data_IF_906029845376
#
_entry.id   IF_906029845376
#
_cell.length_a   1.000
_cell.length_b   1.000
_cell.length_c   1.000
_cell.angle_alpha   90.00
_cell.angle_beta   90.00
_cell.angle_gamma   90.00
#
_symmetry.space_group_name_H-M   'P 1'
#
loop_
_entity.id
_entity.type
_entity.pdbx_description
1 polymer ?
#
# COMPACT_ATOMS: atom_id res chain seq x y z
N UNK A 1 3.83 -23.59 -17.17
CA UNK A 1 3.45 -24.16 -15.88
C UNK A 1 2.91 -23.28 -15.58
N UNK A 2 1.32 -23.54 -15.15
CA UNK A 2 0.67 -22.24 -14.87
C UNK A 2 0.81 -21.60 -13.35
N UNK A 3 0.80 -20.46 -12.93
CA UNK A 3 1.43 -19.74 -11.89
C UNK A 3 0.08 -20.53 -10.86
N UNK A 4 0.70 -21.17 -9.37
CA UNK A 4 0.19 -21.66 -8.60
C UNK A 4 -0.01 -22.86 -8.57
N UNK A 5 0.46 -23.57 -9.56
CA UNK A 5 0.20 -25.06 -10.37
C UNK A 5 0.22 -26.08 -8.76
N UNK A 6 2.08 -25.88 -8.21
CA UNK A 6 2.34 -26.53 -7.43
C UNK A 6 1.27 -26.42 -5.59
N UNK A 7 0.57 -25.37 -5.46
CA UNK A 7 -0.05 -24.89 -4.37
C UNK A 7 -1.44 -25.34 -4.67
N UNK A 8 -2.28 -25.39 -5.58
CA UNK A 8 -2.81 -26.30 -5.56
C UNK A 8 -3.08 -27.46 -5.70
N UNK A 9 -1.82 -28.00 -6.12
CA UNK A 9 -1.64 -29.58 -5.75
C UNK A 9 -1.62 -30.19 -4.66
N UNK A 10 -0.46 -29.08 -3.63
CA UNK A 10 -0.26 -29.48 -2.19
C UNK A 10 -1.49 -29.41 -1.47
N UNK A 11 -2.07 -27.61 -1.86
CA UNK A 11 -3.22 -27.17 -0.58
C UNK A 11 -4.09 -26.82 -1.74
N UNK A 12 -5.34 -27.41 -2.20
CA UNK A 12 -6.24 -27.22 -2.73
C UNK A 12 -7.39 -26.26 -2.32
N UNK A 13 -7.05 -25.80 -0.30
CA UNK A 13 -8.09 -25.15 0.04
C UNK A 13 -7.27 -23.88 0.58
N UNK A 14 -6.24 -23.69 -0.16
CA UNK A 14 -5.12 -22.39 0.49
C UNK A 14 -6.10 -21.24 0.01
N UNK A 15 -7.23 -20.78 -1.44
CA UNK A 15 -7.63 -19.94 -2.23
C UNK A 15 -8.65 -19.84 -1.16
N UNK A 16 -9.06 -20.93 -0.19
CA UNK A 16 -10.67 -20.39 0.34
C UNK A 16 -10.16 -19.29 1.52
N UNK A 17 -8.91 -18.65 1.42
CA UNK A 17 -8.63 -17.91 2.74
C UNK A 17 -8.82 -16.69 1.87
N UNK A 18 -8.64 -16.26 0.85
CA UNK A 18 -8.56 -15.36 -0.24
C UNK A 18 -10.06 -14.83 -0.84
N UNK A 19 -10.51 -13.33 -0.08
CA UNK A 19 -11.56 -12.68 -0.60
C UNK A 19 -11.02 -11.39 -0.76
N UNK A 20 -11.55 -11.36 -1.79
CA UNK A 20 -11.67 -9.83 -2.81
C UNK A 20 -12.24 -9.07 -2.25
N UNK A 21 -11.99 -8.26 -2.67
CA UNK A 21 -12.58 -6.30 -1.85
C UNK A 21 -12.10 -5.56 -3.09
N UNK A 22 -13.14 -5.00 -3.94
CA UNK A 22 -13.09 -4.44 -4.65
C UNK A 22 -12.84 -2.92 -3.97
N UNK A 23 -11.83 -1.85 -4.70
CA UNK A 23 -11.32 -0.34 -4.44
C UNK A 23 -10.30 -0.57 -5.48
N UNK A 24 -10.46 1.55 -4.91
CA UNK A 24 -9.01 1.88 -5.58
C UNK A 24 -7.99 3.02 -4.84
N UNK A 25 -6.78 3.10 -4.48
CA UNK A 25 -6.06 3.67 -3.85
C UNK A 25 -6.56 5.20 -3.85
N UNK A 26 -6.71 5.64 -5.47
CA UNK A 26 -7.09 6.89 -5.90
C UNK A 26 -8.15 7.26 -5.27
N UNK A 27 -9.16 6.08 -5.16
CA UNK A 27 -10.39 6.64 -4.82
C UNK A 27 -10.59 7.36 -3.27
N UNK A 28 -11.78 8.48 -2.97
CA UNK A 28 -12.00 8.76 -1.39
C UNK A 28 -12.14 7.47 -0.46
N UNK A 29 -11.69 7.11 0.25
CA UNK A 29 -12.54 5.82 0.54
C UNK A 29 -11.55 4.38 0.23
N UNK A 30 -11.06 4.83 -0.57
CA UNK A 30 -10.37 3.45 -1.50
C UNK A 30 -11.15 3.04 -2.41
N UNK A 31 -12.21 3.71 -2.72
CA UNK A 31 -13.70 3.15 -3.52
C UNK A 31 -14.05 2.13 -2.62
N UNK A 32 -13.77 1.71 -1.52
CA UNK A 32 -15.04 1.00 -0.87
C UNK A 32 -16.32 1.03 -0.56
N UNK A 33 -17.10 -0.15 -0.62
CA UNK A 33 -18.51 -0.14 0.03
C UNK A 33 -18.55 0.21 1.48
N UNK A 34 -19.39 0.86 2.05
CA UNK A 34 -19.40 1.13 3.57
C UNK A 34 -19.49 -0.49 4.10
N UNK A 35 -19.91 -1.40 3.49
CA UNK A 35 -20.01 -3.18 4.25
C UNK A 35 -18.57 -3.84 3.88
N UNK A 36 -17.73 -2.92 3.16
CA UNK A 36 -16.37 -3.60 3.36
C UNK A 36 -15.80 -2.84 4.22
N UNK A 37 -15.46 -1.52 3.98
CA UNK A 37 -15.43 -0.46 5.39
C UNK A 37 -15.62 -1.40 6.65
N UNK A 38 -16.64 -1.68 6.98
CA UNK A 38 -17.25 -2.36 7.97
C UNK A 38 -16.64 -3.60 8.71
N UNK A 39 -16.28 -4.54 6.91
CA UNK A 39 -15.78 -5.90 7.28
C UNK A 39 -14.25 -5.93 8.17
N UNK A 40 -13.22 -5.16 6.87
CA UNK A 40 -11.88 -4.66 7.43
C UNK A 40 -11.81 -3.87 8.49
N UNK A 41 -12.99 -3.21 8.80
CA UNK A 41 -12.58 -2.57 10.22
C UNK A 41 -12.87 -3.79 11.69
N UNK A 42 -13.55 -4.53 11.69
CA UNK A 42 -13.71 -5.49 12.06
C UNK A 42 -12.75 -6.63 12.91
N UNK A 43 -12.28 -7.08 11.10
CA UNK A 43 -11.40 -8.40 11.26
C UNK A 43 -9.94 -8.29 10.63
N UNK A 44 -9.74 -6.76 10.33
CA UNK A 44 -8.02 -7.04 9.62
C UNK A 44 -7.03 -6.47 10.43
N UNK A 45 -6.14 -6.93 11.34
CA UNK A 45 -5.16 -6.70 12.07
C UNK A 45 -3.34 -6.29 11.64
N UNK A 46 -3.31 -7.26 10.66
CA UNK A 46 -2.15 -6.68 9.99
C UNK A 46 -2.17 -5.93 8.26
N UNK A 47 -2.05 -5.18 7.99
CA UNK A 47 -1.97 -4.69 6.21
C UNK A 47 -0.69 -4.53 5.74
N UNK A 48 -0.35 -5.19 4.74
CA UNK A 48 0.68 -5.21 3.61
C UNK A 48 0.07 -4.57 2.50
N UNK A 49 1.12 -3.11 2.69
CA UNK A 49 0.61 -1.95 1.49
C UNK A 49 1.72 -2.48 0.53
N UNK A 50 1.70 -2.73 -0.48
CA UNK A 50 2.21 -3.28 -1.43
C UNK A 50 1.64 -2.37 -2.57
N UNK A 51 0.58 -1.73 -3.03
CA UNK A 51 0.09 -0.81 -4.20
C UNK A 51 0.87 0.40 -4.31
N UNK A 52 1.38 0.44 -5.38
CA UNK A 52 2.19 1.66 -5.82
C UNK A 52 1.77 1.59 -7.78
N UNK A 53 2.51 2.87 -8.10
CA UNK A 53 2.86 3.25 -9.91
C UNK A 53 4.71 2.77 -9.38
N UNK A 54 5.00 1.90 -10.19
CA UNK A 54 6.21 1.50 -10.34
C UNK A 54 6.79 1.99 -12.20
N UNK A 55 6.03 3.20 -12.41
CA UNK A 55 6.40 3.29 -13.94
C UNK A 55 7.38 4.94 -13.46
N UNK A 56 8.37 4.85 -14.02
CA UNK A 56 9.28 5.62 -14.32
C UNK A 56 9.07 7.34 -15.12
N UNK A 57 8.74 7.02 -16.02
CA UNK A 57 7.97 7.49 -16.87
C UNK A 57 6.55 8.90 -16.49
N UNK A 58 5.95 8.57 -15.27
CA UNK A 58 4.84 9.33 -14.93
C UNK A 58 4.96 10.48 -14.42
N UNK A 59 4.08 11.77 -14.93
CA UNK A 59 4.26 12.70 -13.83
C UNK A 59 4.28 13.00 -12.56
N UNK A 60 5.12 13.97 -11.93
CA UNK A 60 5.30 13.88 -10.66
C UNK A 60 4.36 13.76 -9.70
N UNK A 61 3.23 14.66 -10.38
CA UNK A 61 1.87 14.94 -9.71
C UNK A 61 1.05 13.50 -9.80
N UNK A 62 1.23 12.73 -10.06
CA UNK A 62 0.48 11.67 -10.64
C UNK A 62 1.32 10.43 -9.52
N UNK A 63 2.45 10.27 -9.76
CA UNK A 63 2.95 9.78 -8.76
C UNK A 63 2.90 9.80 -7.68
N UNK A 64 2.75 11.32 -7.11
CA UNK A 64 2.82 11.49 -5.49
C UNK A 64 1.11 11.13 -5.53
N UNK A 65 0.12 11.41 -6.11
CA UNK A 65 -0.95 11.04 -5.74
C UNK A 65 -1.71 9.17 -5.71
N UNK A 66 -1.29 8.69 -6.53
CA UNK A 66 -0.47 7.06 -6.24
C UNK A 66 -0.03 6.80 -4.54
N UNK A 67 1.73 6.81 -4.75
CA UNK A 67 2.68 6.63 -4.12
C UNK A 67 2.52 7.30 -2.89
N UNK A 68 2.33 8.49 -2.51
CA UNK A 68 2.05 8.86 -1.23
C UNK A 68 0.78 9.40 -0.47
N UNK A 69 0.05 10.03 -1.55
CA UNK A 69 -1.51 10.30 -1.06
C UNK A 69 -2.42 8.74 -1.38
N UNK A 70 -2.11 8.15 -1.81
CA UNK A 70 -2.76 6.66 -1.87
C UNK A 70 -2.04 6.21 -0.26
N UNK A 71 -0.96 5.97 -0.04
CA UNK A 71 -0.76 5.38 1.31
C UNK A 71 -1.24 6.43 2.58
N UNK A 72 -1.12 7.33 2.21
CA UNK A 72 -1.85 8.55 2.95
C UNK A 72 -3.48 7.37 3.26
N UNK A 73 -4.49 7.50 2.26
CA UNK A 73 -5.51 6.92 2.30
C UNK A 73 -5.71 5.83 3.24
N UNK A 74 -4.68 4.53 2.52
CA UNK A 74 -4.74 3.58 3.59
C UNK A 74 -4.58 3.60 4.94
N UNK A 75 -3.37 4.33 5.34
CA UNK A 75 -3.12 4.84 6.53
C UNK A 75 -4.25 5.22 7.77
N UNK A 76 -5.47 5.84 6.86
CA UNK A 76 -6.69 6.72 7.39
C UNK A 76 -7.38 5.90 7.41
N UNK A 77 -7.82 3.97 6.36
CA UNK A 77 -8.18 3.34 6.96
C UNK A 77 -7.90 2.39 8.25
N UNK A 78 -5.90 2.24 8.47
CA UNK A 78 -5.76 1.47 9.41
C UNK A 78 -6.02 2.33 11.09
N UNK A 79 -6.28 3.60 10.49
CA UNK A 79 -6.86 4.13 12.14
C UNK A 79 -7.89 3.80 12.85
N UNK A 80 -8.92 3.37 11.95
CA UNK A 80 -10.16 3.06 12.09
C UNK A 80 -10.21 1.47 12.74
N UNK A 81 -9.29 0.79 12.29
CA UNK A 81 -9.12 -0.43 11.96
C UNK A 81 -9.14 -0.90 13.55
N UNK A 82 -10.28 -2.21 14.60
CA UNK A 82 -10.34 -2.29 15.92
C UNK A 82 -9.00 -2.97 16.75
N UNK A 83 -8.43 -3.94 15.57
CA UNK A 83 -6.88 -4.89 16.05
C UNK A 83 -5.84 -4.93 15.32
N UNK A 84 -5.67 -3.35 14.84
CA UNK A 84 -4.41 -3.26 14.01
C UNK A 84 -3.40 -3.16 14.93
N UNK A 85 -2.53 -4.56 14.54
CA UNK A 85 -1.18 -4.69 14.93
C UNK A 85 -0.14 -4.03 13.86
N UNK A 86 0.05 -4.08 13.07
CA UNK A 86 0.98 -3.97 12.01
C UNK A 86 0.59 -3.35 11.00
N UNK A 87 1.48 -2.01 10.15
CA UNK A 87 1.53 -1.80 8.80
C UNK A 87 2.81 -1.70 8.48
N UNK A 88 2.62 -2.77 7.65
CA UNK A 88 4.09 -3.27 6.76
C UNK A 88 3.64 -2.59 5.18
N UNK A 89 4.69 -1.55 4.87
CA UNK A 89 4.92 -0.94 3.95
C UNK A 89 5.82 -1.67 2.94
N UNK A 90 5.84 -1.87 1.84
CA UNK A 90 6.23 -2.44 0.99
C UNK A 90 6.95 -1.36 0.26
N UNK A 91 8.38 -0.37 0.45
CA UNK A 91 9.10 0.16 -0.48
C UNK A 91 9.87 -0.41 -1.48
N UNK A 92 11.18 0.84 -2.10
CA UNK A 92 11.88 0.66 -3.12
C UNK A 92 13.29 0.75 -2.66
N UNK A 93 14.47 0.39 -2.62
CA UNK A 93 15.59 0.47 -2.20
C UNK A 93 15.55 1.55 -3.01
N UNK A 94 14.67 2.06 -4.66
CA UNK A 94 15.48 2.77 -5.45
C UNK A 94 15.28 4.78 -4.80
N UNK A 95 14.30 4.01 -3.80
CA UNK A 95 14.00 5.54 -2.81
C UNK A 95 15.43 6.70 -2.53
N UNK A 96 16.53 6.07 -2.59
CA UNK A 96 17.71 6.75 -2.68
C UNK A 96 18.55 6.81 -3.65
N UNK A 97 17.99 6.61 -4.80
CA UNK A 97 18.75 6.72 -5.99
C UNK A 97 19.72 7.25 -6.65
N UNK A 98 19.93 8.44 -5.80
CA UNK A 98 21.26 9.58 -5.88
C UNK A 98 22.52 8.93 -4.78
N UNK A 99 22.52 7.90 -4.26
CA UNK A 99 23.03 7.16 -3.45
C UNK A 99 23.84 5.69 -4.02
N UNK A 100 25.43 5.66 -3.67
CA UNK A 100 26.01 4.59 -4.23
C UNK A 100 25.55 3.51 -3.25
N UNK A 101 25.16 3.81 -1.69
CA UNK A 101 25.06 3.12 -0.84
C UNK A 101 24.09 3.24 0.08
N UNK A 102 22.73 1.98 0.22
CA UNK A 102 22.37 2.28 1.75
C UNK A 102 22.16 1.37 2.31
N UNK A 103 22.39 1.66 3.63
CA UNK A 103 22.72 1.49 4.78
C UNK A 103 20.54 0.87 5.21
N UNK A 104 20.58 -0.28 6.41
CA UNK A 104 19.67 -0.17 6.80
C UNK A 104 19.30 0.67 8.49
N UNK A 105 18.97 1.85 8.07
CA UNK A 105 18.68 3.01 8.77
C UNK A 105 17.46 3.49 8.45
N UNK A 106 16.80 4.34 9.35
CA UNK A 106 15.93 5.59 9.02
C UNK A 106 16.88 7.19 8.52
N UNK A 107 17.06 7.33 7.19
CA UNK A 107 17.57 8.40 6.59
C UNK A 107 17.14 9.78 7.42
N UNK A 108 17.55 10.96 7.65
CA UNK A 108 16.77 12.17 7.82
C UNK A 108 16.45 12.82 6.52
N UNK A 109 15.29 13.26 6.08
CA UNK A 109 14.75 14.30 5.24
C UNK A 109 15.19 15.48 5.24
N UNK A 110 15.53 15.70 4.41
CA UNK A 110 15.61 17.42 4.58
C UNK A 110 14.10 18.52 3.69
N UNK A 111 13.07 17.72 3.35
CA UNK A 111 12.39 17.69 2.96
C UNK A 111 10.81 17.52 4.12
N UNK A 112 9.92 17.87 4.67
CA UNK A 112 8.72 18.03 5.30
C UNK A 112 7.82 17.21 4.12
N UNK A 113 7.31 16.20 4.43
CA UNK A 113 6.43 15.63 3.63
C UNK A 113 5.12 16.35 2.99
N UNK A 114 4.82 17.49 3.85
CA UNK A 114 3.81 18.32 3.27
C UNK A 114 4.57 19.05 2.32
N UNK A 115 5.23 19.60 2.14
CA UNK A 115 6.18 20.34 0.96
C UNK A 115 5.66 19.59 -0.54
N UNK A 116 5.97 17.92 -0.03
CA UNK A 116 5.41 16.88 -1.31
C UNK A 116 4.61 16.84 -1.97
N UNK A 117 3.42 16.80 -1.22
CA UNK A 117 2.05 16.71 -0.54
C UNK A 117 1.94 18.41 -1.72
N UNK A 118 2.02 19.39 -1.06
CA UNK A 118 1.58 20.49 -1.87
C UNK A 118 1.90 20.98 -3.41
N UNK A 119 3.28 20.07 -3.63
CA UNK A 119 3.21 20.18 -5.37
C UNK A 119 2.25 19.35 -6.17
N UNK A 120 1.84 19.02 -5.72
CA UNK A 120 0.73 17.58 -6.50
C UNK A 120 -0.72 18.30 -6.48
N UNK A 121 -0.80 19.45 -5.09
CA UNK A 121 -2.19 20.06 -5.73
C UNK A 121 -1.75 21.27 -6.30
#
# INVERSE_FOLDING_TARGET
MEVFSRLREENPSALSKVVSVTGDILEPGLGLSEEDIAELVENVSIVYHSAASVRFDEPLRKAIDINVLGTRRVLELCHKLKNITAFVHVSTAYCFCNRNHVDEIVYPEEVPYQKVIDVSE
#
